data_IF_739552859044
#
_entry.id   IF_739552859044
#
_cell.length_a   1.000
_cell.length_b   1.000
_cell.length_c   1.000
_cell.angle_alpha   90.00
_cell.angle_beta   90.00
_cell.angle_gamma   90.00
#
_symmetry.space_group_name_H-M   'P 1'
#
loop_
_entity.id
_entity.type
_entity.pdbx_description
1 polymer ?
#
# COMPACT_ATOMS: atom_id res chain seq x y z
N UNK A 1 -12.95 15.87 4.48
CA UNK A 1 -11.80 14.50 3.26
C UNK A 1 -12.24 14.30 2.28
N UNK A 2 -11.34 13.23 1.47
CA UNK A 2 -12.32 12.60 0.19
C UNK A 2 -12.87 11.41 0.50
N UNK A 3 -13.93 11.36 -0.83
CA UNK A 3 -14.52 9.59 -0.71
C UNK A 3 -14.07 9.00 -1.89
N UNK A 4 -12.51 9.43 -2.04
CA UNK A 4 -11.59 8.17 -2.83
C UNK A 4 -10.20 8.94 -2.58
N UNK A 5 -9.61 8.07 -2.29
CA UNK A 5 -7.83 7.94 -2.53
C UNK A 5 -7.01 7.07 -3.30
N UNK A 6 -6.12 7.66 -4.22
CA UNK A 6 -5.55 5.93 -4.95
C UNK A 6 -4.39 6.66 -4.35
N UNK A 7 -3.46 5.85 -3.43
CA UNK A 7 -2.03 4.86 -3.43
C UNK A 7 -1.47 4.73 -4.52
N UNK A 8 -1.16 4.50 -5.68
CA UNK A 8 -0.59 3.80 -6.59
C UNK A 8 1.03 3.96 -7.11
N UNK A 9 1.73 2.84 -6.89
CA UNK A 9 3.11 3.00 -6.81
C UNK A 9 3.19 3.99 -5.56
N UNK A 10 3.16 3.93 -4.44
CA UNK A 10 3.40 4.45 -3.97
C UNK A 10 4.06 3.78 -2.10
N UNK A 11 3.36 3.17 -1.72
CA UNK A 11 3.57 2.46 -0.66
C UNK A 11 5.21 2.02 -0.31
N UNK A 12 5.60 1.63 -1.16
CA UNK A 12 7.02 0.90 -1.18
C UNK A 12 8.13 2.36 -1.54
N UNK A 13 7.80 3.17 -1.86
CA UNK A 13 8.57 4.60 -2.10
C UNK A 13 8.36 5.24 -1.29
N UNK A 14 7.67 5.30 0.20
CA UNK A 14 7.66 6.32 0.95
C UNK A 14 9.15 6.19 2.03
N UNK A 15 9.23 7.22 2.78
CA UNK A 15 10.81 7.23 3.47
C UNK A 15 9.63 6.84 5.27
N UNK A 16 8.50 6.75 4.90
CA UNK A 16 7.82 6.33 6.44
C UNK A 16 6.33 6.01 6.05
N UNK A 17 6.25 4.64 5.00
CA UNK A 17 4.75 3.95 5.58
C UNK A 17 3.69 3.87 6.06
N UNK A 18 4.80 3.68 7.32
CA UNK A 18 3.83 3.87 8.72
C UNK A 18 2.91 4.84 8.82
N UNK A 19 3.83 6.05 8.94
CA UNK A 19 3.55 7.55 8.91
C UNK A 19 1.82 7.45 8.28
N UNK A 20 2.60 7.50 7.16
CA UNK A 20 0.98 8.02 6.01
C UNK A 20 -0.17 6.31 6.38
N UNK A 21 -0.09 5.40 6.21
CA UNK A 21 -1.24 4.22 6.62
C UNK A 21 -1.44 4.66 7.96
N UNK A 22 -0.76 4.97 9.33
CA UNK A 22 -1.50 5.52 10.41
C UNK A 22 -1.90 6.72 10.46
N UNK A 23 -2.37 7.41 9.59
CA UNK A 23 -3.06 8.96 9.34
C UNK A 23 -3.59 9.44 8.49
N UNK A 24 -3.57 8.15 7.22
CA UNK A 24 -4.61 8.70 6.12
C UNK A 24 -6.17 8.57 6.61
N UNK A 25 -6.96 7.99 7.18
CA UNK A 25 -7.55 7.65 8.22
C UNK A 25 -8.47 9.42 8.67
N UNK A 26 -8.05 10.05 8.74
CA UNK A 26 -8.27 11.61 8.85
C UNK A 26 -8.15 12.28 7.39
N UNK A 27 -8.21 12.04 6.57
CA UNK A 27 -8.22 12.45 5.20
C UNK A 27 -8.99 11.93 4.35
N UNK A 28 -9.76 10.38 4.51
CA UNK A 28 -10.81 9.62 3.87
C UNK A 28 -12.11 9.96 4.87
N UNK A 29 -13.11 10.64 4.37
CA UNK A 29 -14.20 10.64 4.41
C UNK A 29 -14.86 9.37 4.82
N UNK A 30 -16.10 9.17 6.33
CA UNK A 30 -16.22 7.62 6.36
C UNK A 30 -17.34 7.05 5.23
N UNK A 31 -17.13 6.32 5.30
CA UNK A 31 -17.49 5.46 3.82
C UNK A 31 -16.99 5.77 2.85
N UNK A 32 -15.57 6.60 2.88
CA UNK A 32 -14.84 6.74 1.40
C UNK A 32 -14.09 5.83 1.51
N UNK A 33 -13.00 5.68 0.47
CA UNK A 33 -12.21 4.14 0.00
C UNK A 33 -10.80 4.67 -0.12
N UNK A 34 -10.33 3.97 0.30
CA UNK A 34 -8.63 3.75 0.05
C UNK A 34 -8.36 3.27 -0.96
N UNK A 35 -8.44 2.83 -2.13
CA UNK A 35 -7.14 2.01 -3.11
C UNK A 35 -5.62 2.40 -2.56
N UNK A 36 -5.07 1.01 -2.73
CA UNK A 36 -3.50 0.56 -2.88
C UNK A 36 -3.22 -0.14 -4.00
N UNK A 37 -2.37 0.41 -4.68
CA UNK A 37 -1.85 -0.29 -5.81
C UNK A 37 -0.38 -0.55 -5.69
N UNK A 38 0.42 -1.29 -5.10
CA UNK A 38 1.59 -0.96 -5.43
C UNK A 38 2.72 -2.79 -5.87
N UNK A 39 3.56 -2.65 -6.82
CA UNK A 39 4.29 -3.60 -6.77
C UNK A 39 4.82 -4.18 -5.56
N UNK A 40 5.08 -3.67 -4.48
CA UNK A 40 5.61 -4.06 -3.22
C UNK A 40 7.33 -4.59 -3.07
N UNK A 41 7.88 -3.73 -3.83
CA UNK A 41 9.29 -3.72 -4.53
C UNK A 41 10.30 -3.00 -3.45
N UNK A 42 10.09 -3.23 -2.40
CA UNK A 42 10.72 -2.93 -1.23
C UNK A 42 12.29 -2.65 -1.46
N UNK A 43 12.60 -1.59 -1.62
CA UNK A 43 14.05 -0.82 -1.53
C UNK A 43 14.55 -0.17 -0.43
N UNK A 44 15.95 -0.63 -0.07
CA UNK A 44 15.94 0.31 0.91
C UNK A 44 16.61 1.44 0.50
N UNK A 45 16.96 1.99 -1.07
CA UNK A 45 16.89 3.41 -1.35
C UNK A 45 15.90 4.17 -1.01
N UNK A 46 14.64 3.64 -0.92
CA UNK A 46 13.07 4.56 -0.72
C UNK A 46 12.63 4.80 0.63
N UNK A 47 12.84 3.51 1.06
CA UNK A 47 12.52 3.20 2.81
C UNK A 47 13.46 2.10 3.45
N UNK A 48 14.13 2.76 4.33
CA UNK A 48 14.54 2.29 5.39
C UNK A 48 13.99 0.65 6.00
N UNK A 49 15.00 -0.36 6.12
CA UNK A 49 14.07 -1.74 6.25
C UNK A 49 13.01 -1.54 7.04
N UNK A 50 13.77 -0.85 8.85
CA UNK A 50 12.84 -0.87 9.68
C UNK A 50 11.66 -0.41 9.41
N UNK A 51 11.57 0.56 8.29
CA UNK A 51 9.85 1.11 8.37
C UNK A 51 9.56 -0.09 7.01
N UNK A 52 9.99 -0.98 6.31
CA UNK A 52 8.96 -2.14 5.86
C UNK A 52 7.54 -2.36 6.72
N UNK A 53 6.63 -2.56 5.68
CA UNK A 53 5.44 -3.08 6.22
C UNK A 53 5.66 -5.24 6.18
N UNK A 54 6.37 -5.34 5.42
CA UNK A 54 5.87 -6.40 4.60
C UNK A 54 7.30 -7.04 3.72
N UNK A 55 7.63 -8.00 3.35
CA UNK A 55 8.79 -8.81 3.11
C UNK A 55 9.93 -8.60 4.06
N UNK A 56 9.36 -9.23 5.00
CA UNK A 56 10.62 -9.41 6.24
C UNK A 56 10.04 -10.70 6.94
N UNK A 57 10.91 -11.23 7.78
CA UNK A 57 10.62 -12.50 8.35
C UNK A 57 10.65 -11.77 9.90
N UNK A 58 9.16 -12.49 10.57
CA UNK A 58 8.40 -11.87 11.72
C UNK A 58 8.47 -13.15 12.84
N UNK A 59 9.29 -12.99 13.75
CA UNK A 59 9.13 -14.38 14.44
C UNK A 59 9.43 -15.90 13.66
N UNK A 60 10.25 -15.68 12.51
CA UNK A 60 10.73 -16.90 11.70
C UNK A 60 10.06 -17.02 10.48
N UNK A 61 8.28 -16.29 10.51
CA UNK A 61 7.53 -16.33 9.68
C UNK A 61 7.82 -15.03 8.62
N UNK A 62 7.32 -15.63 7.18
CA UNK A 62 7.35 -14.61 6.40
C UNK A 62 5.96 -13.96 6.92
N UNK A 63 6.46 -12.54 6.77
CA UNK A 63 5.53 -11.34 6.93
C UNK A 63 5.11 -10.74 5.68
N UNK A 64 3.94 -10.98 4.82
CA UNK A 64 3.55 -10.30 3.52
C UNK A 64 3.45 -8.94 3.83
N UNK A 65 3.37 -7.94 2.77
CA UNK A 65 2.79 -6.40 2.63
C UNK A 65 1.92 -6.66 3.14
N UNK A 66 0.92 -7.09 2.87
CA UNK A 66 -0.75 -7.67 2.61
C UNK A 66 -1.44 -7.68 4.21
N UNK A 67 -0.46 -8.25 5.11
CA UNK A 67 -0.54 -8.60 6.52
C UNK A 67 -0.09 -7.12 7.22
N UNK A 68 1.22 -6.55 6.86
CA UNK A 68 1.77 -5.35 7.11
C UNK A 68 -0.16 -4.24 6.92
N UNK A 69 -0.41 -3.95 6.03
CA UNK A 69 -1.66 -3.28 5.62
C UNK A 69 -2.55 -3.87 6.35
N UNK A 70 -3.39 -4.69 6.94
CA UNK A 70 -4.27 -5.17 7.65
C UNK A 70 -3.48 -4.67 8.88
N UNK A 71 -2.35 -4.81 9.83
CA UNK A 71 -2.30 -4.40 11.03
C UNK A 71 -2.32 -2.91 11.07
N UNK A 72 -1.28 -2.11 9.89
CA UNK A 72 -1.48 -0.60 10.09
C UNK A 72 -2.96 0.19 9.66
N UNK A 73 -4.06 -1.03 8.94
CA UNK A 73 -5.21 -0.01 8.35
C UNK A 73 -6.65 -0.95 9.12
N UNK A 74 -6.09 -1.73 9.44
CA UNK A 74 -7.47 -2.57 10.36
C UNK A 74 -8.59 -1.64 11.54
N UNK A 75 -7.27 -0.28 12.62
CA UNK A 75 -8.01 0.09 13.32
C UNK A 75 -9.00 1.16 12.76
N UNK A 76 -8.99 1.24 11.54
CA UNK A 76 -9.84 2.48 10.57
C UNK A 76 -10.50 1.93 9.38
N UNK A 77 -10.21 1.25 8.99
CA UNK A 77 -10.83 0.50 7.66
C UNK A 77 -10.80 -0.86 7.76
N UNK A 78 -11.83 -1.31 6.86
CA UNK A 78 -11.96 -3.02 6.35
C UNK A 78 -11.27 -2.96 4.97
N UNK A 79 -11.14 -4.29 4.88
CA UNK A 79 -10.63 -4.57 3.36
C UNK A 79 -11.70 -5.32 2.75
N UNK A 80 -12.42 -4.36 1.35
CA UNK A 80 -13.53 -4.65 1.22
C UNK A 80 -13.50 -5.62 -0.53
N UNK A 81 -11.91 -5.37 -0.72
CA UNK A 81 -11.84 -6.24 -2.26
C UNK A 81 -10.24 -6.35 -2.30
N UNK A 82 -9.92 -7.48 -3.25
CA UNK A 82 -8.41 -7.64 -3.24
C UNK A 82 -7.83 -9.15 -2.29
N UNK A 83 -6.56 -9.06 -2.30
CA UNK A 83 -5.77 -8.86 -3.17
C UNK A 83 -6.16 -8.90 -4.80
N UNK A 84 -5.70 -7.90 -5.69
CA UNK A 84 -5.88 -8.36 -7.02
C UNK A 84 -4.64 -8.26 -7.74
N UNK A 85 -4.13 -9.13 -8.27
CA UNK A 85 -2.70 -9.04 -9.77
C UNK A 85 -2.85 -8.49 -10.81
N UNK A 86 -2.35 -6.56 -10.80
CA UNK A 86 -2.72 -5.51 -11.91
C UNK A 86 -1.65 -5.57 -12.96
N UNK A 87 -1.74 -5.84 -14.16
CA UNK A 87 -0.32 -5.57 -14.59
C UNK A 87 -0.02 -4.47 -15.18
N UNK A 88 0.72 -3.53 -14.95
CA UNK A 88 0.48 -2.32 -15.39
C UNK A 88 2.32 -2.09 -16.16
N UNK A 89 2.45 -0.81 -16.86
CA UNK A 89 3.77 -0.40 -17.29
C UNK A 89 4.36 0.90 -16.85
N UNK A 90 5.64 1.78 -16.58
CA UNK A 90 6.09 2.58 -16.46
C UNK A 90 7.09 2.78 -17.61
N UNK A 91 6.86 3.71 -18.53
CA UNK A 91 7.25 4.02 -19.50
C UNK A 91 8.91 4.72 -18.96
N UNK A 92 9.66 4.87 -18.86
CA UNK A 92 11.34 5.27 -18.95
C UNK A 92 11.37 6.12 -20.38
N UNK A 93 11.59 5.75 -21.64
CA UNK A 93 11.51 6.28 -22.49
C UNK A 93 11.18 6.40 -23.73
N UNK A 94 10.95 6.65 -24.46
CA UNK A 94 10.90 5.89 -26.53
C UNK A 94 10.41 4.88 -26.43
N UNK A 95 11.92 4.01 -26.32
CA UNK A 95 11.91 2.11 -26.07
C UNK A 95 12.68 1.62 -24.89
N UNK A 96 12.23 2.19 -24.21
CA UNK A 96 12.68 1.35 -22.71
C UNK A 96 11.06 1.55 -21.59
N UNK A 97 11.08 0.32 -21.21
CA UNK A 97 9.71 0.28 -20.49
C UNK A 97 9.98 -0.62 -19.32
N UNK A 98 9.09 -0.64 -18.06
CA UNK A 98 8.85 -1.52 -16.97
C UNK A 98 8.10 -2.28 -16.98
N UNK A 99 7.91 -3.54 -17.25
CA UNK A 99 6.44 -4.18 -17.00
C UNK A 99 6.47 -4.69 -15.80
N UNK A 100 5.52 -4.77 -14.96
CA UNK A 100 5.39 -5.20 -13.67
C UNK A 100 3.74 -5.69 -12.84
N UNK A 101 3.55 -6.35 -11.98
CA UNK A 101 2.02 -6.94 -11.10
C UNK A 101 2.15 -5.81 -10.31
N UNK A 102 1.05 -4.73 -9.85
CA UNK A 102 0.90 -4.61 -8.79
C UNK A 102 -0.03 -5.65 -8.26
N UNK A 103 -0.12 -5.06 -6.68
CA UNK A 103 -0.88 -6.07 -5.92
C UNK A 103 -1.74 -5.08 -5.85
N UNK A 104 -3.00 -4.84 -5.78
CA UNK A 104 -4.63 -4.34 -5.44
C UNK A 104 -5.17 -4.05 -4.74
N UNK A 105 -5.68 -3.36 -3.82
CA UNK A 105 -6.46 -3.91 -2.49
C UNK A 105 -7.20 -2.35 -2.08
N UNK A 106 -8.76 -2.92 -2.13
CA UNK A 106 -9.59 -1.88 -1.35
C UNK A 106 -9.91 -1.70 -0.15
N UNK A 107 -10.28 -0.91 0.23
CA UNK A 107 -10.33 -0.27 2.11
C UNK A 107 -11.35 0.71 2.05
N UNK A 108 -12.78 0.19 2.72
CA UNK A 108 -13.56 1.62 3.01
C UNK A 108 -13.65 2.02 4.49
N UNK A 109 -13.33 3.23 4.84
CA UNK A 109 -13.31 4.01 5.93
C UNK A 109 -14.41 3.63 6.89
N UNK A 110 -13.85 2.84 7.82
CA UNK A 110 -15.06 2.70 8.80
C UNK A 110 -15.27 4.37 9.74
N UNK A 111 -17.00 4.08 10.45
CA UNK A 111 -16.81 4.87 12.01
C UNK A 111 -15.88 5.14 12.55
N UNK A 112 -15.99 6.25 13.42
CA UNK A 112 -15.09 5.90 14.98
C UNK A 112 -15.61 4.77 15.61
#
# INVERSE_FOLDING_TARGET
GYDLVLAANLIDRLYSPRKFLGTIHSRVNVGGLLLIASPYTWLEEHTRKEEWIGGVKKDGESYFTLDGLKDQLGAHFRLVDGPREVPFVIRETRRKFQHTLSEVTLWERLPD
#
